data_IF_209074856503
#
_entry.id   IF_209074856503
#
_cell.length_a   1.000
_cell.length_b   1.000
_cell.length_c   1.000
_cell.angle_alpha   90.00
_cell.angle_beta   90.00
_cell.angle_gamma   90.00
#
_symmetry.space_group_name_H-M   'P 1'
#
loop_
_entity.id
_entity.type
_entity.pdbx_description
1 polymer ?
#
# COMPACT_ATOMS: atom_id res chain seq x y z
N UNK A 1 -0.22 -11.09 18.78
CA UNK A 1 0.40 -11.05 17.06
C UNK A 1 1.17 -10.90 16.91
N UNK A 2 2.85 -11.30 17.53
CA UNK A 2 3.92 -10.52 16.99
C UNK A 2 4.44 -11.00 15.83
N UNK A 3 4.03 -9.93 14.91
CA UNK A 3 5.17 -10.10 13.58
C UNK A 3 6.19 -8.79 13.16
N UNK A 4 7.18 -9.52 12.27
CA UNK A 4 8.71 -8.72 12.29
C UNK A 4 8.39 -8.15 10.80
N UNK A 5 8.89 -6.89 10.86
CA UNK A 5 9.13 -6.16 9.59
C UNK A 5 10.54 -6.08 9.00
N UNK A 6 10.11 -5.88 7.91
CA UNK A 6 11.82 -5.78 7.20
C UNK A 6 11.63 -5.15 5.74
N UNK A 7 13.09 -4.45 5.42
CA UNK A 7 13.34 -3.30 4.13
C UNK A 7 13.68 -4.53 2.97
N UNK A 8 12.90 -4.84 1.99
CA UNK A 8 13.52 -5.10 0.93
C UNK A 8 14.47 -4.53 0.47
N UNK A 9 16.06 -4.96 0.78
CA UNK A 9 16.92 -4.21 0.56
C UNK A 9 17.84 -4.57 -1.01
N UNK A 10 17.43 -5.54 -1.56
CA UNK A 10 17.83 -6.36 -2.65
C UNK A 10 16.44 -7.03 -3.26
N UNK A 11 16.57 -7.30 -4.87
CA UNK A 11 15.86 -8.38 -5.29
C UNK A 11 15.96 -9.30 -4.57
N UNK A 12 14.41 -9.92 -4.19
CA UNK A 12 14.15 -11.49 -3.45
C UNK A 12 13.41 -12.13 -4.44
N UNK A 13 12.97 -13.30 -5.70
CA UNK A 13 12.35 -13.94 -6.16
C UNK A 13 11.18 -14.63 -5.35
N UNK A 14 11.57 -14.76 -4.00
CA UNK A 14 10.53 -16.10 -3.20
C UNK A 14 9.54 -15.04 -2.22
N UNK A 15 10.12 -14.04 -1.94
CA UNK A 15 9.35 -12.78 -1.03
C UNK A 15 8.44 -12.08 -2.32
N UNK A 16 9.09 -11.72 -3.41
CA UNK A 16 8.55 -10.84 -4.28
C UNK A 16 7.44 -11.86 -5.17
N UNK A 17 7.41 -12.61 -5.06
CA UNK A 17 6.39 -13.90 -5.49
C UNK A 17 5.20 -13.59 -4.67
N UNK A 18 5.23 -13.50 -3.25
CA UNK A 18 4.70 -13.84 -2.18
C UNK A 18 3.68 -12.52 -1.82
N UNK A 19 4.63 -11.04 -2.19
CA UNK A 19 3.76 -9.88 -2.48
C UNK A 19 2.69 -9.93 -3.61
N UNK A 20 3.58 -10.19 -5.02
CA UNK A 20 2.04 -10.31 -6.11
C UNK A 20 0.81 -11.01 -5.64
N UNK A 21 1.05 -12.25 -4.90
CA UNK A 21 -0.26 -12.94 -3.98
C UNK A 21 -0.89 -12.08 -3.38
N UNK A 22 -0.20 -11.49 -2.21
CA UNK A 22 -0.75 -9.79 -1.09
C UNK A 22 -1.81 -9.72 -1.95
N UNK A 23 -1.32 -8.82 -3.12
CA UNK A 23 -1.68 -7.96 -3.49
C UNK A 23 -2.68 -8.27 -4.53
N UNK A 24 -2.96 -9.13 -5.16
CA UNK A 24 -3.83 -9.96 -5.83
C UNK A 24 -5.19 -10.36 -4.93
N UNK A 25 -4.87 -10.80 -4.07
CA UNK A 25 -5.91 -11.00 -2.71
C UNK A 25 -6.74 -10.01 -2.27
N UNK A 26 -5.75 -9.07 -1.70
CA UNK A 26 -6.09 -8.08 -0.87
C UNK A 26 -7.01 -6.89 -2.01
N UNK A 27 -6.99 -6.97 -3.78
CA UNK A 27 -7.33 -6.11 -4.27
C UNK A 27 -8.51 -6.91 -5.46
N UNK A 28 -8.81 -7.74 -5.21
CA UNK A 28 -9.38 -8.65 -6.12
C UNK A 28 -10.74 -8.31 -6.76
N UNK A 29 -11.14 -7.62 -5.13
CA UNK A 29 -13.09 -7.29 -5.16
C UNK A 29 -13.10 -6.05 -6.06
N UNK A 30 -12.09 -4.71 -6.26
CA UNK A 30 -12.00 -3.90 -6.96
C UNK A 30 -11.93 -4.18 -8.10
N UNK A 31 -11.34 -5.26 -8.75
CA UNK A 31 -11.08 -5.19 -10.53
C UNK A 31 -10.74 -4.21 -10.67
N UNK A 32 -9.56 -3.71 -10.12
CA UNK A 32 -8.41 -3.34 -10.38
C UNK A 32 -7.23 -3.91 -11.74
N UNK A 33 -6.47 -3.23 -12.10
CA UNK A 33 -5.41 -3.80 -12.74
C UNK A 33 -3.84 -4.83 -11.69
N UNK A 34 -3.96 -6.00 -11.37
CA UNK A 34 -3.45 -6.63 -10.18
C UNK A 34 -1.96 -6.26 -10.66
N UNK A 35 -0.92 -6.03 -9.86
CA UNK A 35 0.13 -5.71 -9.72
C UNK A 35 1.48 -7.10 -10.38
N UNK A 36 2.21 -7.33 -11.06
CA UNK A 36 2.83 -8.26 -11.79
C UNK A 36 4.42 -8.46 -11.12
N UNK A 37 5.00 -9.49 -10.89
CA UNK A 37 5.78 -9.44 -10.20
C UNK A 37 6.97 -8.51 -11.49
N UNK A 38 7.00 -8.36 -12.36
CA UNK A 38 7.68 -6.72 -13.09
C UNK A 38 7.36 -5.32 -12.54
N UNK A 39 6.33 -5.41 -12.21
CA UNK A 39 5.95 -4.39 -11.68
C UNK A 39 6.57 -3.73 -10.53
N UNK A 40 6.35 -5.44 -9.35
CA UNK A 40 7.47 -5.05 -8.21
C UNK A 40 9.07 -4.99 -8.64
N UNK A 41 9.75 -5.63 -9.23
CA UNK A 41 10.66 -4.94 -9.90
C UNK A 41 11.05 -3.92 -10.26
N UNK A 42 10.44 -2.97 -10.82
CA UNK A 42 10.58 -2.04 -11.50
C UNK A 42 10.09 -1.03 -10.48
N UNK A 43 9.44 -1.31 -9.35
CA UNK A 43 9.44 -0.06 -8.24
C UNK A 43 10.60 -0.19 -7.27
N UNK A 44 11.21 -1.44 -7.36
CA UNK A 44 12.45 -1.14 -6.85
C UNK A 44 13.76 -0.85 -7.70
N UNK A 45 13.62 -0.84 -8.68
CA UNK A 45 14.58 -0.49 -9.94
C UNK A 45 14.31 1.42 -9.86
N UNK A 46 13.39 2.07 -9.70
CA UNK A 46 13.14 3.27 -9.88
C UNK A 46 13.37 3.77 -8.23
N UNK A 47 13.72 3.03 -7.15
CA UNK A 47 14.13 3.76 -6.23
C UNK A 47 12.69 3.85 -4.75
N UNK A 48 11.80 3.10 -4.92
CA UNK A 48 10.67 2.63 -3.97
C UNK A 48 11.28 1.87 -2.95
N UNK A 49 10.92 1.91 -2.07
CA UNK A 49 11.12 1.09 -0.46
C UNK A 49 9.90 0.43 -0.14
N UNK A 50 10.13 -1.16 -0.34
CA UNK A 50 9.22 -1.84 0.05
C UNK A 50 9.31 -2.32 1.41
N UNK A 51 8.41 -2.23 2.37
CA UNK A 51 8.62 -2.70 3.79
C UNK A 51 7.50 -4.23 3.85
N UNK A 52 8.06 -5.15 4.22
CA UNK A 52 7.06 -6.25 4.66
C UNK A 52 6.74 -7.13 5.62
N UNK A 53 6.02 -7.60 6.08
CA UNK A 53 5.83 -8.49 7.21
C UNK A 53 5.64 -9.90 7.60
N UNK A 54 6.59 -10.45 8.58
CA UNK A 54 6.25 -11.77 8.18
C UNK A 54 5.51 -12.38 9.32
N UNK A 55 5.14 -13.40 9.64
CA UNK A 55 4.58 -14.20 10.76
C UNK A 55 4.83 -15.64 10.03
N UNK A 56 5.13 -16.66 11.08
CA UNK A 56 5.24 -18.21 10.68
C UNK A 56 5.99 -18.74 9.23
N UNK A 57 6.87 -17.65 9.17
CA UNK A 57 8.12 -17.86 7.90
C UNK A 57 7.17 -17.39 6.91
N UNK A 58 5.59 -16.59 6.31
CA UNK A 58 5.20 -15.81 5.62
C UNK A 58 5.48 -14.69 6.13
N UNK A 59 5.32 -14.28 4.29
CA UNK A 59 5.18 -12.61 4.06
C UNK A 59 2.97 -12.57 4.28
N UNK A 60 2.89 -11.80 5.29
CA UNK A 60 1.56 -11.49 5.19
C UNK A 60 0.96 -10.29 5.41
N UNK A 61 1.59 -9.56 4.64
CA UNK A 61 1.58 -7.75 4.54
C UNK A 61 2.39 -7.21 3.87
N UNK A 62 2.69 -6.00 3.07
CA UNK A 62 3.82 -5.17 2.72
C UNK A 62 3.06 -3.47 3.01
N UNK A 63 4.12 -2.73 2.27
CA UNK A 63 4.12 -1.33 2.37
C UNK A 63 4.90 -0.87 1.18
N UNK A 64 4.40 -0.23 0.12
CA UNK A 64 5.68 0.53 -0.36
C UNK A 64 5.44 2.03 -0.86
N UNK A 65 6.60 2.37 -0.71
CA UNK A 65 6.59 3.90 -0.55
C UNK A 65 7.82 4.68 -0.92
N UNK A 66 7.77 6.14 -1.61
CA UNK A 66 8.46 6.80 -2.20
C UNK A 66 8.88 7.69 -1.29
N UNK A 67 9.80 7.53 -0.52
CA UNK A 67 10.40 9.17 0.37
C UNK A 67 11.10 10.01 -0.80
N UNK A 68 10.70 11.21 -0.26
CA UNK A 68 11.07 12.32 -1.21
C UNK A 68 11.71 13.29 0.21
N UNK A 69 11.97 14.48 -0.48
CA UNK A 69 12.67 15.95 0.62
C UNK A 69 11.57 16.58 1.29
N UNK A 70 10.18 16.55 0.40
CA UNK A 70 9.13 17.43 0.49
C UNK A 70 8.24 16.14 1.28
N UNK A 71 7.71 15.57 0.46
CA UNK A 71 6.87 14.28 1.10
C UNK A 71 7.22 13.28 0.74
N UNK A 72 6.57 12.65 1.09
CA UNK A 72 6.59 11.05 0.77
C UNK A 72 4.78 10.58 0.51
N UNK A 73 5.15 9.41 -0.45
CA UNK A 73 4.01 8.94 -1.42
C UNK A 73 3.67 7.20 -0.77
N UNK A 74 2.95 7.11 0.32
CA UNK A 74 2.31 5.84 -0.04
C UNK A 74 1.38 5.29 -1.28
N UNK A 75 2.43 4.17 -1.78
CA UNK A 75 1.94 3.70 -2.94
C UNK A 75 0.71 2.53 -2.77
N UNK A 76 1.25 1.75 -1.57
CA UNK A 76 -0.14 0.55 -1.63
C UNK A 76 0.73 0.39 0.44
N UNK A 77 -0.49 -0.32 0.64
CA UNK A 77 -0.71 -0.74 1.61
C UNK A 77 -1.65 -2.58 1.58
N UNK A 78 -1.07 -3.45 1.93
CA UNK A 78 -1.87 -4.81 1.18
C UNK A 78 -1.44 -5.56 2.28
N UNK A 79 -2.48 -6.12 3.31
CA UNK A 79 -2.92 -7.56 3.97
C UNK A 79 -3.20 -8.66 3.95
N UNK A 80 -2.52 -9.94 3.82
CA UNK A 80 -3.37 -11.35 3.53
C UNK A 80 -5.06 -11.11 3.74
N UNK A 81 -5.87 -11.41 3.64
CA UNK A 81 -7.26 -11.87 4.06
C UNK A 81 -7.30 -12.30 5.28
N UNK A 82 -6.73 -13.33 5.53
CA UNK A 82 -6.54 -14.19 6.77
C UNK A 82 -5.67 -13.07 7.72
N UNK A 83 -5.18 -12.66 7.60
CA UNK A 83 -4.79 -11.43 8.46
C UNK A 83 -4.82 -10.20 8.81
N UNK A 84 -6.23 -9.98 8.17
CA UNK A 84 -6.42 -8.33 8.22
C UNK A 84 -7.47 -8.19 9.87
N UNK A 85 -7.74 -6.79 9.61
CA UNK A 85 -7.63 -6.68 11.62
C UNK A 85 -7.12 -7.03 12.08
N UNK A 86 -5.76 -7.55 12.32
CA UNK A 86 -4.73 -8.02 13.02
C UNK A 86 -3.86 -6.94 13.59
N UNK A 87 -3.99 -5.69 13.03
CA UNK A 87 -3.04 -4.39 13.51
C UNK A 87 -1.65 -5.10 12.53
N UNK A 88 -1.76 -5.48 11.28
CA UNK A 88 -0.69 -6.02 10.31
C UNK A 88 -0.36 -4.39 9.55
N UNK A 89 -1.35 -4.31 9.31
CA UNK A 89 -1.10 -2.86 8.47
C UNK A 89 -1.12 -1.61 9.03
N UNK A 90 -1.51 -1.58 10.40
CA UNK A 90 -0.92 -0.23 11.40
C UNK A 90 0.57 -0.52 11.50
N UNK A 91 0.69 -1.66 12.28
CA UNK A 91 2.12 -2.03 11.93
C UNK A 91 3.14 -1.55 10.94
N UNK A 92 2.39 -2.22 9.98
CA UNK A 92 3.37 -1.80 8.64
C UNK A 92 3.80 -0.04 8.47
N UNK A 93 2.73 0.12 8.58
CA UNK A 93 2.51 1.83 8.57
C UNK A 93 3.14 2.34 9.36
N UNK A 94 3.40 2.08 10.46
CA UNK A 94 3.75 2.78 11.76
C UNK A 94 5.37 2.65 11.55
N UNK A 95 5.74 1.52 11.35
CA UNK A 95 7.35 1.22 10.50
C UNK A 95 7.35 1.80 9.79
N UNK A 96 6.57 2.31 8.81
CA UNK A 96 7.26 2.63 7.56
C UNK A 96 7.48 4.58 7.74
N UNK A 97 6.54 4.95 9.06
CA UNK A 97 7.06 6.70 9.06
C UNK A 97 7.62 6.99 10.16
N UNK A 98 8.18 5.81 11.09
CA UNK A 98 9.37 5.62 11.47
C UNK A 98 10.67 5.92 11.21
N UNK A 99 10.74 4.94 10.09
CA UNK A 99 12.12 5.25 8.92
C UNK A 99 12.41 6.07 8.21
N UNK A 100 11.22 7.42 8.24
CA UNK A 100 12.01 8.45 7.16
C UNK A 100 12.76 9.51 8.31
N UNK A 101 13.28 9.70 7.33
CA UNK A 101 15.29 10.55 8.20
C UNK A 101 14.45 11.83 8.21
N UNK A 102 13.00 12.31 7.97
CA UNK A 102 12.46 13.73 7.79
C UNK A 102 11.38 13.71 8.03
N UNK A 103 11.11 15.07 8.58
CA UNK A 103 9.89 15.68 9.03
C UNK A 103 9.06 16.09 8.36
N UNK A 104 7.86 15.19 7.57
CA UNK A 104 7.54 15.68 6.49
C UNK A 104 6.03 15.16 6.30
N UNK A 105 5.02 15.38 5.41
CA UNK A 105 4.18 14.89 4.61
C UNK A 105 4.35 13.46 4.07
N UNK A 106 3.05 13.19 4.28
CA UNK A 106 2.41 11.65 3.93
C UNK A 106 1.96 11.84 2.95
N UNK A 107 1.08 11.71 2.01
CA UNK A 107 -0.08 11.63 0.62
C UNK A 107 0.18 10.38 0.31
N UNK A 108 -1.28 10.04 0.12
CA UNK A 108 -1.60 8.64 -0.96
C UNK A 108 -2.81 8.54 -1.63
N UNK A 109 -2.99 7.97 -2.36
CA UNK A 109 -4.57 8.01 -3.75
C UNK A 109 -5.17 7.00 -2.71
N UNK A 110 -6.26 6.87 -3.00
CA UNK A 110 -7.27 5.45 -2.46
C UNK A 110 -8.41 5.33 -3.44
N UNK A 111 -9.06 4.82 -4.11
CA UNK A 111 -10.20 4.41 -4.20
C UNK A 111 -11.14 4.87 -3.58
N UNK A 112 -12.31 5.95 -3.77
CA UNK A 112 -13.06 5.83 -3.22
C UNK A 112 -14.36 4.87 -2.72
N UNK A 113 -14.56 4.12 -3.47
CA UNK A 113 -14.72 2.53 -3.06
C UNK A 113 -14.33 1.70 -1.92
N UNK A 114 -13.47 2.37 -2.44
CA UNK A 114 -12.31 1.34 -0.82
C UNK A 114 -12.53 2.09 0.30
N UNK A 115 -13.63 1.84 1.29
CA UNK A 115 -14.29 2.73 2.11
C UNK A 115 -13.18 1.86 3.22
N UNK A 116 -12.99 0.72 3.64
CA UNK A 116 -12.32 0.23 4.46
C UNK A 116 -11.01 0.90 4.55
N UNK A 117 -10.13 0.83 3.57
CA UNK A 117 -8.72 1.72 3.72
C UNK A 117 -8.83 3.04 4.12
N UNK A 118 -9.98 4.03 3.21
CA UNK A 118 -10.31 4.99 3.85
C UNK A 118 -10.33 5.52 5.06
N UNK A 119 -10.92 4.76 5.97
CA UNK A 119 -11.11 4.93 7.40
C UNK A 119 -10.28 4.40 8.23
N UNK A 120 -9.21 3.45 7.89
CA UNK A 120 -8.20 3.02 8.43
C UNK A 120 -6.96 3.98 8.38
N UNK A 121 -6.94 4.89 7.21
CA UNK A 121 -6.21 6.21 6.61
C UNK A 121 -6.65 7.58 7.55
N UNK A 122 -7.70 7.48 7.81
CA UNK A 122 -8.77 8.21 8.55
C UNK A 122 -7.66 8.26 10.39
N UNK A 123 -8.07 6.73 10.73
CA UNK A 123 -7.89 6.54 12.15
C UNK A 123 -6.36 6.88 12.25
N UNK A 124 -5.38 6.94 11.27
CA UNK A 124 -4.21 6.93 11.32
C UNK A 124 -3.54 8.07 11.32
N UNK A 125 -4.97 9.35 11.43
CA UNK A 125 -4.50 10.76 11.24
C UNK A 125 -4.74 11.31 9.41
N UNK A 126 -4.55 10.80 8.66
CA UNK A 126 -4.54 11.22 7.64
C UNK A 126 -5.94 11.91 7.25
N UNK A 127 -5.95 13.26 6.66
CA UNK A 127 -7.33 13.80 6.22
C UNK A 127 -7.09 14.06 4.68
N UNK A 128 -8.21 13.83 3.97
CA UNK A 128 -9.10 14.00 2.68
C UNK A 128 -9.04 15.37 2.55
N UNK A 129 -7.74 15.85 1.14
CA UNK A 129 -7.28 17.30 0.78
C UNK A 129 -7.72 17.23 -0.47
N UNK A 130 -8.19 16.43 -1.42
CA UNK A 130 -8.97 16.62 -2.52
C UNK A 130 -9.39 15.43 -3.06
N UNK A 131 -9.26 14.98 -4.26
CA UNK A 131 -10.11 13.95 -5.16
C UNK A 131 -9.11 14.19 -6.36
N UNK A 132 -8.96 13.01 -6.70
CA UNK A 132 -8.41 13.10 -8.93
C UNK A 132 -9.46 11.87 -8.93
N UNK A 133 -10.33 12.30 -10.43
CA UNK A 133 -11.57 12.23 -10.92
C UNK A 133 -10.78 11.41 -12.03
N UNK A 134 -11.30 9.64 -12.22
CA UNK A 134 -11.26 9.10 -13.31
C UNK A 134 -10.22 8.64 -12.95
N UNK A 135 -9.54 8.17 -12.14
CA UNK A 135 -7.96 7.78 -11.81
C UNK A 135 -8.03 6.37 -11.72
N UNK A 136 -9.09 5.23 -11.35
CA UNK A 136 -8.70 3.81 -11.10
C UNK A 136 -9.60 3.55 -12.33
N UNK A 137 -8.98 2.55 -13.37
CA UNK A 137 -9.57 2.03 -14.21
C UNK A 137 -10.18 0.26 -13.94
N UNK A 138 -11.33 0.20 -13.71
CA UNK A 138 -12.15 -1.48 -13.83
C UNK A 138 -11.95 -1.64 -14.95
N UNK A 139 -10.68 -3.38 -14.79
CA UNK A 139 -10.38 -4.31 -15.67
C UNK A 139 -11.24 -5.13 -16.03
N UNK A 140 -11.70 -5.55 -15.15
CA UNK A 140 -12.81 -6.82 -15.11
C UNK A 140 -14.41 -6.98 -14.47
N UNK A 141 -14.93 -7.91 -14.68
CA UNK A 141 -16.51 -7.77 -14.36
C UNK A 141 -17.41 -7.03 -14.84
N UNK A 142 -18.67 -7.13 -14.57
CA UNK A 142 -19.90 -6.34 -14.84
C UNK A 142 -19.63 -4.36 -15.39
N UNK A 143 -18.92 -3.56 -14.58
CA UNK A 143 -18.07 -2.51 -14.88
C UNK A 143 -16.82 -2.49 -15.63
N UNK A 144 -16.69 -3.24 -16.17
CA UNK A 144 -15.23 -3.34 -16.98
C UNK A 144 -15.30 -1.98 -17.59
N UNK A 145 -14.60 -1.34 -18.08
CA UNK A 145 -13.99 0.24 -18.73
C UNK A 145 -14.46 1.72 -17.58
N UNK A 146 -15.52 1.19 -16.36
CA UNK A 146 -15.40 2.38 -16.19
C UNK A 146 -14.20 2.40 -15.23
N UNK A 147 -14.25 4.16 -14.88
CA UNK A 147 -13.28 4.93 -13.74
C UNK A 147 -14.27 4.98 -12.66
N UNK A 148 -12.59 4.96 -11.72
CA UNK A 148 -13.26 5.37 -10.57
C UNK A 148 -12.44 6.39 -9.80
N UNK A 149 -13.04 7.47 -9.15
CA UNK A 149 -12.15 8.38 -8.60
C UNK A 149 -11.32 8.17 -6.94
N UNK A 150 -10.40 8.69 -7.29
CA UNK A 150 -9.51 8.71 -5.49
C UNK A 150 -9.46 9.73 -4.86
N UNK A 151 -9.90 9.41 -3.94
CA UNK A 151 -9.53 10.11 -2.55
C UNK A 151 -8.02 10.92 -2.50
N UNK A 152 -7.83 11.68 -2.14
CA UNK A 152 -5.70 12.14 -2.07
C UNK A 152 -5.82 12.42 -0.30
N UNK A 153 -5.35 11.99 0.06
CA UNK A 153 -5.20 11.90 1.62
C UNK A 153 -3.84 12.31 2.16
N UNK A 154 -3.59 12.92 3.13
CA UNK A 154 -2.48 13.58 3.49
C UNK A 154 -2.48 13.55 4.85
N UNK A 155 -1.50 13.37 5.37
CA UNK A 155 -0.66 13.41 6.97
C UNK A 155 0.52 13.81 6.96
N UNK A 156 0.44 14.68 8.19
CA UNK A 156 1.28 16.11 8.51
C UNK A 156 2.30 15.74 9.63
N UNK A 157 4.00 15.39 9.71
CA UNK A 157 4.24 15.24 10.81
C UNK A 157 4.78 16.50 11.35
N UNK A 158 4.53 16.99 12.56
CA UNK A 158 5.18 18.11 13.00
C UNK A 158 6.72 17.31 14.06
#
# INVERSE_FOLDING_TARGET
>A
MKNNIFILKKIDEEIIKQLVNIYCSAFSKFYFRNWSFKDFIDLINNGYSIFYSIYNDKVIGFAVVSFNKDFSEIITIAVESNYQRKNVGRNLLNYMMSSADFEGNFILDVAIINTVAIKFYEKAGFKEIGKRHNYYLICEGDNVGQKIDAAVMQLRLY
#
